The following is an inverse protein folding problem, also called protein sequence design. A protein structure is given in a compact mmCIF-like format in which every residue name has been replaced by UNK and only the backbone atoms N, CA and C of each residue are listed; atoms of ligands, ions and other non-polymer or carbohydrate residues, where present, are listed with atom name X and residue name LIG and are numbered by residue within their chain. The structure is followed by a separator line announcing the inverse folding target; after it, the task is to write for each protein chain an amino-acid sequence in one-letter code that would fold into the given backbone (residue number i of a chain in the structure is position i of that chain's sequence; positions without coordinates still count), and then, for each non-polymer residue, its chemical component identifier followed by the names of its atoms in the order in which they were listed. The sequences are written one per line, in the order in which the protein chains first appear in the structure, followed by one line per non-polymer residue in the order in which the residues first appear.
data_IF_831820233429
#
_entry.id   IF_831820233429
#
_cell.length_a   1.000
_cell.length_b   1.000
_cell.length_c   1.000
_cell.angle_alpha   90.00
_cell.angle_beta   90.00
_cell.angle_gamma   90.00
#
_symmetry.space_group_name_H-M   'P 1'
#
loop_
_entity.id
_entity.type
_entity.pdbx_description
1 polymer ?
#
# COMPACT_ATOMS: atom_id res chain seq x y z
N UNK A 1 -22.56 15.91 40.43
CA UNK A 1 -22.24 17.19 41.41
C UNK A 1 -21.28 18.14 40.73
N UNK A 2 -22.15 19.51 40.25
CA UNK A 2 -21.38 20.64 39.89
C UNK A 2 -20.80 21.33 38.82
N UNK A 3 -21.26 21.71 37.61
CA UNK A 3 -22.13 23.12 37.89
C UNK A 3 -21.34 23.88 36.49
N UNK A 4 -22.14 24.23 35.46
CA UNK A 4 -21.90 25.58 34.41
C UNK A 4 -22.06 26.75 35.76
N UNK A 5 -21.12 27.79 35.19
CA UNK A 5 -21.88 28.82 34.19
C UNK A 5 -21.30 29.58 33.15
N UNK A 6 -21.15 29.72 32.10
CA UNK A 6 -20.84 31.32 31.85
C UNK A 6 -22.28 31.86 30.56
N UNK A 7 -23.40 32.66 30.63
CA UNK A 7 -23.96 33.47 30.16
C UNK A 7 -23.45 34.97 29.66
N UNK A 8 -24.23 35.14 28.30
CA UNK A 8 -24.10 36.57 28.76
C UNK A 8 -22.80 37.48 27.24
N UNK A 9 -23.27 37.97 26.72
CA UNK A 9 -23.75 39.01 26.71
C UNK A 9 -24.57 39.52 24.96
N UNK A 10 -25.80 39.44 24.77
CA UNK A 10 -26.22 40.48 23.72
C UNK A 10 -26.01 41.96 24.19
N UNK A 11 -25.49 42.51 22.61
CA UNK A 11 -25.86 44.36 22.89
C UNK A 11 -26.19 44.95 22.01
N UNK A 12 -27.41 45.22 21.70
CA UNK A 12 -28.11 46.16 20.40
C UNK A 12 -27.69 46.95 19.91
N UNK A 13 -27.73 47.33 18.70
CA UNK A 13 -27.71 48.87 18.36
C UNK A 13 -28.26 48.47 17.34
N UNK A 14 -29.40 49.50 17.40
CA UNK A 14 -31.08 50.20 16.50
C UNK A 14 -29.96 51.14 16.19
N UNK A 15 -29.94 51.83 15.08
CA UNK A 15 -30.13 52.68 14.21
C UNK A 15 -31.28 52.81 13.25
N UNK A 16 -31.79 54.35 12.53
CA UNK A 16 -33.28 54.29 12.17
C UNK A 16 -33.49 54.22 10.57
N UNK A 17 -34.62 54.31 10.59
CA UNK A 17 -35.46 54.33 9.78
C UNK A 17 -35.34 55.56 9.02
N UNK A 18 -34.68 56.71 7.90
CA UNK A 18 -35.44 57.51 7.35
C UNK A 18 -35.18 57.66 6.01
N UNK A 19 -36.41 57.49 4.64
CA UNK A 19 -36.28 57.85 3.47
C UNK A 19 -35.66 56.83 2.67
N UNK A 20 -36.80 56.34 2.11
CA UNK A 20 -36.76 55.76 0.46
C UNK A 20 -37.03 56.54 -0.12
N UNK A 21 -36.48 56.98 -0.94
CA UNK A 21 -37.04 57.33 -2.59
C UNK A 21 -36.91 56.03 -3.36
N UNK A 22 -38.05 55.85 -4.02
CA UNK A 22 -38.86 55.14 -4.61
C UNK A 22 -38.38 55.41 -6.19
N UNK A 23 -37.52 54.84 -6.87
CA UNK A 23 -37.01 54.68 -8.21
C UNK A 23 -35.51 54.10 -8.42
N UNK A 24 -35.87 52.91 -8.76
CA UNK A 24 -35.06 51.96 -9.54
C UNK A 24 -35.53 50.26 -9.25
N UNK A 25 -36.33 50.03 -9.47
CA UNK A 25 -36.53 48.74 -10.10
C UNK A 25 -36.71 48.53 -11.61
N UNK A 26 -35.46 48.06 -11.99
CA UNK A 26 -35.13 47.48 -13.16
C UNK A 26 -33.46 46.31 -13.11
N UNK A 27 -34.39 45.31 -12.86
CA UNK A 27 -33.00 44.45 -13.86
C UNK A 27 -31.73 44.05 -13.20
N UNK A 28 -31.62 43.18 -12.48
CA UNK A 28 -30.36 42.90 -12.52
C UNK A 28 -30.05 41.73 -13.32
N UNK A 29 -29.99 42.16 -14.70
CA UNK A 29 -29.16 40.71 -15.81
C UNK A 29 -27.72 40.70 -15.29
N UNK A 30 -27.26 39.73 -15.09
CA UNK A 30 -26.09 39.02 -14.84
C UNK A 30 -25.44 39.21 -15.87
N UNK A 31 -24.89 40.33 -16.35
CA UNK A 31 -24.15 40.80 -17.76
C UNK A 31 -22.64 40.44 -17.45
N UNK A 32 -22.82 39.43 -18.32
CA UNK A 32 -20.60 39.29 -18.66
C UNK A 32 -20.36 40.54 -19.15
N UNK A 33 -19.75 41.44 -18.73
CA UNK A 33 -19.25 42.16 -19.05
C UNK A 33 -17.88 41.81 -19.94
N UNK A 34 -17.85 41.95 -21.25
CA UNK A 34 -16.62 41.45 -22.02
C UNK A 34 -16.31 42.82 -22.55
N UNK A 35 -14.66 43.34 -21.67
CA UNK A 35 -13.95 44.00 -21.97
C UNK A 35 -13.46 44.03 -23.79
N UNK A 36 -14.03 44.99 -24.62
CA UNK A 36 -13.70 44.99 -25.55
C UNK A 36 -12.92 46.31 -25.81
N UNK A 37 -11.29 45.65 -25.98
CA UNK A 37 -10.42 47.29 -26.01
C UNK A 37 -10.31 47.14 -27.73
N UNK A 38 -11.05 48.24 -28.40
CA UNK A 38 -10.82 48.78 -29.66
C UNK A 38 -11.43 48.31 -30.66
N UNK A 39 -13.24 48.25 -30.78
CA UNK A 39 -13.42 48.73 -31.89
C UNK A 39 -14.00 47.75 -33.39
N UNK A 40 -13.62 46.45 -33.11
CA UNK A 40 -13.92 45.77 -34.26
C UNK A 40 -14.39 44.40 -33.80
N UNK A 41 -15.10 44.18 -33.95
CA UNK A 41 -15.85 42.71 -33.59
C UNK A 41 -14.81 41.76 -34.38
N UNK A 42 -14.08 40.77 -33.72
CA UNK A 42 -13.47 39.87 -33.98
C UNK A 42 -13.78 39.36 -35.40
N UNK A 43 -13.43 38.74 -36.87
CA UNK A 43 -14.02 38.07 -37.93
C UNK A 43 -13.69 36.79 -37.08
N UNK A 44 -14.92 36.10 -37.19
CA UNK A 44 -15.01 34.48 -37.37
C UNK A 44 -13.88 33.97 -37.99
N UNK A 45 -12.68 32.73 -37.11
CA UNK A 45 -11.47 32.54 -37.57
C UNK A 45 -11.76 31.48 -38.60
N UNK A 46 -11.33 31.23 -40.21
CA UNK A 46 -11.55 30.61 -40.77
C UNK A 46 -10.30 29.44 -41.45
N UNK A 47 -10.97 28.53 -42.02
CA UNK A 47 -10.08 27.05 -41.71
C UNK A 47 -8.64 27.60 -42.36
N UNK A 48 -8.69 28.37 -43.55
CA UNK A 48 -7.80 28.94 -44.39
C UNK A 48 -6.70 29.82 -43.33
N UNK A 49 -7.08 30.67 -42.73
CA UNK A 49 -6.28 31.43 -41.65
C UNK A 49 -5.55 30.73 -40.95
N UNK A 50 -6.20 29.40 -40.47
CA UNK A 50 -5.41 28.46 -39.30
C UNK A 50 -4.39 27.69 -39.80
N UNK A 51 -4.59 27.55 -41.52
CA UNK A 51 -3.57 26.30 -42.42
C UNK A 51 -2.45 27.56 -42.44
N UNK A 52 -2.58 28.75 -43.12
CA UNK A 52 -1.50 29.35 -43.47
C UNK A 52 -0.99 29.96 -42.29
N UNK A 53 -1.24 29.71 -40.88
CA UNK A 53 -0.29 30.34 -39.46
C UNK A 53 0.88 29.38 -39.34
N UNK A 54 1.82 30.12 -39.35
CA UNK A 54 3.22 29.56 -39.42
C UNK A 54 3.61 29.76 -38.14
N UNK A 55 4.46 28.85 -37.65
CA UNK A 55 5.67 29.24 -36.65
C UNK A 55 6.68 30.30 -36.56
N UNK A 56 6.66 31.12 -35.43
CA UNK A 56 7.79 32.31 -34.82
C UNK A 56 8.23 31.98 -33.65
N UNK A 57 8.99 32.65 -33.35
CA UNK A 57 9.85 32.49 -32.23
C UNK A 57 8.91 32.60 -31.13
N UNK A 58 8.08 32.98 -31.04
CA UNK A 58 7.62 33.57 -30.20
C UNK A 58 5.97 32.63 -30.33
N UNK A 59 5.32 32.25 -29.11
CA UNK A 59 4.09 32.12 -29.06
C UNK A 59 2.84 32.75 -29.33
N UNK A 60 2.49 33.21 -30.16
CA UNK A 60 0.97 33.79 -30.48
C UNK A 60 -0.42 33.00 -30.34
N UNK A 61 -1.51 33.65 -30.52
CA UNK A 61 -2.54 33.61 -30.69
C UNK A 61 -3.42 34.06 -31.56
N UNK A 62 -4.19 33.47 -32.08
CA UNK A 62 -5.08 33.91 -33.40
C UNK A 62 -6.66 33.44 -32.70
N UNK A 63 -7.58 34.34 -32.39
CA UNK A 63 -9.01 34.70 -31.52
C UNK A 63 -9.31 34.13 -32.98
N UNK A 64 -10.58 33.25 -32.14
CA UNK A 64 -12.07 33.34 -32.55
C UNK A 64 -13.21 34.10 -32.07
N UNK A 65 -14.11 33.55 -32.20
CA UNK A 65 -15.39 33.94 -31.20
C UNK A 65 -15.68 33.35 -30.34
N UNK A 66 -16.50 34.06 -28.99
CA UNK A 66 -16.88 33.54 -27.90
C UNK A 66 -15.60 33.24 -26.80
N UNK A 67 -14.24 33.02 -27.03
CA UNK A 67 -13.06 33.15 -26.13
C UNK A 67 -12.67 32.02 -26.29
N UNK A 68 -13.08 31.21 -27.62
CA UNK A 68 -12.18 30.27 -28.34
C UNK A 68 -11.11 31.20 -29.47
N UNK A 69 -9.92 30.38 -29.28
CA UNK A 69 -8.55 30.79 -29.33
C UNK A 69 -7.67 29.45 -30.19
N UNK A 70 -6.58 29.69 -31.12
CA UNK A 70 -5.39 29.22 -31.55
C UNK A 70 -4.32 29.82 -31.00
N UNK A 71 -3.64 28.56 -30.44
CA UNK A 71 -2.37 28.94 -29.61
C UNK A 71 -1.12 28.34 -30.33
N UNK A 72 -0.55 29.17 -31.35
CA UNK A 72 0.62 28.75 -32.02
C UNK A 72 2.33 28.91 -31.57
N UNK A 73 2.88 27.83 -31.11
CA UNK A 73 4.05 27.30 -30.28
C UNK A 73 4.82 27.46 -31.22
N UNK A 74 6.40 28.04 -31.28
CA UNK A 74 7.74 28.03 -32.07
C UNK A 74 7.57 26.47 -32.55
N UNK A 75 7.15 25.06 -31.86
CA UNK A 75 7.10 23.72 -32.48
C UNK A 75 5.88 23.62 -32.97
N UNK A 76 5.07 24.88 -33.94
CA UNK A 76 4.81 24.33 -35.08
C UNK A 76 3.26 23.38 -34.62
N UNK A 77 3.14 23.01 -33.42
CA UNK A 77 1.68 22.65 -32.86
C UNK A 77 0.48 22.95 -32.85
N UNK A 78 0.00 23.97 -33.72
CA UNK A 78 -1.38 24.66 -32.98
C UNK A 78 -2.55 24.02 -32.39
N UNK A 79 -2.60 24.47 -31.27
CA UNK A 79 -3.42 23.82 -29.93
C UNK A 79 -4.67 24.81 -29.60
N UNK A 80 -5.91 24.66 -30.19
CA UNK A 80 -7.03 24.76 -29.56
C UNK A 80 -6.85 25.31 -27.97
N UNK A 81 -8.00 26.64 -27.47
CA UNK A 81 -7.86 26.80 -26.36
C UNK A 81 -9.19 27.44 -25.94
N UNK A 82 -10.03 27.49 -25.31
CA UNK A 82 -10.78 28.07 -24.64
C UNK A 82 -10.77 28.49 -23.31
N UNK A 83 -10.60 29.83 -23.59
CA UNK A 83 -10.85 31.02 -22.29
C UNK A 83 -12.07 31.44 -21.54
N UNK A 84 -12.43 31.19 -20.75
CA UNK A 84 -14.13 31.25 -19.51
C UNK A 84 -13.69 32.13 -18.39
N UNK A 85 -14.93 32.50 -17.58
CA UNK A 85 -14.67 33.20 -16.24
C UNK A 85 -15.44 32.27 -15.66
N UNK A 86 -14.85 31.71 -14.10
CA UNK A 86 -16.16 31.28 -13.52
C UNK A 86 -14.94 31.28 -12.19
N UNK A 87 -16.23 31.93 -10.87
CA UNK A 87 -16.44 32.53 -10.08
C UNK A 87 -14.79 33.51 -9.31
N UNK A 88 -15.70 34.58 -10.93
CA UNK A 88 -14.59 35.67 -10.62
C UNK A 88 -13.37 35.40 -11.31
N UNK A 89 -12.88 34.31 -11.20
CA UNK A 89 -11.48 33.77 -11.84
C UNK A 89 -11.33 33.53 -13.36
N UNK A 90 -10.27 34.14 -14.08
CA UNK A 90 -10.30 33.84 -15.23
C UNK A 90 -9.66 32.34 -15.55
N UNK A 91 -10.21 31.16 -16.46
CA UNK A 91 -9.13 30.00 -16.49
C UNK A 91 -9.34 30.01 -18.11
N UNK A 92 -8.80 29.02 -18.55
CA UNK A 92 -8.56 28.16 -19.73
C UNK A 92 -8.07 26.66 -19.62
N UNK A 93 -8.89 26.30 -21.47
CA UNK A 93 -8.67 24.56 -21.16
C UNK A 93 -7.96 24.65 -22.47
N UNK A 94 -7.44 23.15 -22.53
CA UNK A 94 -7.46 23.03 -23.85
C UNK A 94 -8.35 22.19 -24.77
N UNK A 95 -9.12 22.30 -25.77
CA UNK A 95 -9.91 21.31 -26.44
C UNK A 95 -9.66 20.69 -27.47
N UNK A 96 -7.79 20.49 -27.80
CA UNK A 96 -7.21 19.56 -28.68
C UNK A 96 -6.19 20.37 -29.49
N UNK A 97 -5.71 19.54 -30.36
CA UNK A 97 -4.87 19.59 -31.78
C UNK A 97 -4.92 19.69 -32.88
N UNK A 98 -5.04 20.94 -33.48
CA UNK A 98 -5.33 21.35 -34.69
C UNK A 98 -4.20 20.15 -36.10
N UNK A 99 -3.93 19.32 -36.64
CA UNK A 99 -5.28 19.48 -37.14
C UNK A 99 -6.47 18.39 -37.22
N UNK A 100 -5.88 17.67 -36.19
CA UNK A 100 -7.01 16.15 -35.67
C UNK A 100 -8.35 17.05 -35.02
N UNK A 101 -8.18 18.08 -34.26
CA UNK A 101 -9.70 18.97 -33.90
C UNK A 101 -9.71 19.86 -35.16
N UNK A 102 -10.58 19.88 -36.15
CA UNK A 102 -10.87 20.90 -36.63
C UNK A 102 -11.85 22.49 -36.39
N UNK A 103 -11.89 23.35 -37.14
CA UNK A 103 -12.25 24.30 -36.36
C UNK A 103 -14.06 24.12 -35.80
N UNK A 104 -14.93 23.23 -37.07
CA UNK A 104 -16.15 22.94 -36.03
C UNK A 104 -16.46 22.40 -35.00
N UNK A 105 -15.61 21.44 -35.06
CA UNK A 105 -15.18 20.36 -33.63
C UNK A 105 -14.77 21.34 -32.45
N UNK A 106 -13.93 21.92 -32.84
CA UNK A 106 -13.22 23.01 -31.68
C UNK A 106 -14.21 24.20 -30.90
N UNK A 107 -15.37 24.44 -32.02
CA UNK A 107 -16.35 25.50 -32.08
C UNK A 107 -17.53 24.38 -30.56
N UNK A 108 -17.92 23.42 -31.37
CA UNK A 108 -18.82 22.37 -30.66
C UNK A 108 -17.88 22.00 -29.23
N UNK A 109 -16.83 21.90 -28.79
CA UNK A 109 -16.72 21.68 -27.76
C UNK A 109 -16.24 22.94 -26.80
N UNK A 110 -15.99 24.46 -27.72
CA UNK A 110 -16.62 25.30 -26.74
C UNK A 110 -17.48 25.08 -26.15
N UNK A 111 -18.67 25.06 -27.17
CA UNK A 111 -20.50 25.72 -26.73
C UNK A 111 -20.83 24.42 -25.85
N UNK A 112 -20.30 23.24 -25.68
CA UNK A 112 -20.24 22.64 -24.46
C UNK A 112 -19.40 22.74 -23.37
N UNK A 113 -18.18 23.23 -23.10
CA UNK A 113 -17.78 23.85 -22.29
C UNK A 113 -18.50 24.97 -21.64
N UNK A 114 -19.05 25.93 -22.95
CA UNK A 114 -19.51 26.81 -22.45
C UNK A 114 -21.17 26.56 -21.76
N UNK A 115 -21.63 25.46 -22.34
CA UNK A 115 -22.95 25.16 -21.25
C UNK A 115 -22.63 24.57 -19.84
N UNK A 116 -21.67 24.28 -19.76
CA UNK A 116 -20.89 23.41 -18.39
C UNK A 116 -20.50 25.07 -17.47
N UNK A 117 -19.95 26.16 -17.82
CA UNK A 117 -20.18 27.47 -17.20
C UNK A 117 -21.40 28.21 -17.08
N UNK A 118 -22.07 28.17 -17.74
CA UNK A 118 -23.31 28.79 -17.33
C UNK A 118 -24.15 27.76 -16.05
N UNK A 119 -23.92 26.37 -16.48
CA UNK A 119 -24.47 25.70 -15.01
C UNK A 119 -23.43 25.57 -14.08
N UNK A 120 -22.49 26.39 -13.51
CA UNK A 120 -21.87 26.99 -12.46
C UNK A 120 -20.75 25.60 -12.31
N UNK A 121 -20.51 24.62 -13.32
CA UNK A 121 -19.25 23.88 -13.05
C UNK A 121 -18.26 24.47 -14.40
N UNK A 122 -17.40 23.71 -13.80
CA UNK A 122 -15.84 24.00 -14.04
C UNK A 122 -15.29 23.00 -15.06
N UNK A 123 -15.05 23.28 -16.49
CA UNK A 123 -14.88 22.41 -17.85
C UNK A 123 -13.62 21.71 -17.30
N UNK A 124 -12.87 22.59 -16.46
CA UNK A 124 -11.25 22.19 -16.71
C UNK A 124 -11.18 20.92 -14.80
N UNK A 125 -12.39 21.28 -13.90
CA UNK A 125 -12.41 19.60 -13.40
C UNK A 125 -13.30 18.80 -13.81
N UNK A 126 -14.12 19.03 -14.85
CA UNK A 126 -14.40 17.34 -15.17
C UNK A 126 -13.51 16.88 -16.57
N UNK A 127 -13.07 18.12 -17.21
CA UNK A 127 -11.72 17.12 -17.99
C UNK A 127 -11.15 16.67 -17.38
N UNK A 128 -10.51 17.22 -16.26
CA UNK A 128 -9.15 16.14 -15.29
C UNK A 128 -10.04 15.06 -14.76
N UNK A 129 -11.50 15.43 -14.21
CA UNK A 129 -11.60 13.91 -13.72
C UNK A 129 -12.23 12.64 -14.58
N UNK A 130 -12.32 13.36 -15.97
CA UNK A 130 -12.54 12.57 -17.57
C UNK A 130 -11.33 11.61 -17.46
N UNK A 131 -10.45 12.52 -17.74
CA UNK A 131 -8.59 11.67 -17.73
C UNK A 131 -8.42 11.29 -16.74
N UNK A 132 -8.84 11.19 -15.32
CA UNK A 132 -8.57 10.26 -14.64
C UNK A 132 -9.31 9.24 -14.54
N UNK A 133 -10.69 9.44 -15.01
CA UNK A 133 -11.58 8.24 -14.79
C UNK A 133 -10.61 7.28 -16.15
N UNK A 134 -10.01 7.36 -16.78
CA UNK A 134 -9.60 6.54 -18.26
C UNK A 134 -8.15 6.24 -17.67
N UNK A 135 -7.90 6.44 -16.52
CA UNK A 135 -6.39 5.45 -16.06
C UNK A 135 -6.90 4.24 -15.80
N UNK A 136 -5.85 3.37 -16.27
CA UNK A 136 -5.65 1.91 -16.14
C UNK A 136 -5.35 1.33 -15.08
N UNK A 137 -5.64 0.30 -14.67
CA UNK A 137 -5.62 -0.06 -13.42
C UNK A 137 -4.03 -0.49 -12.53
N UNK A 138 -3.06 -0.48 -14.11
CA UNK A 138 -1.92 -0.55 -13.78
C UNK A 138 -1.47 1.00 -13.02
N UNK A 139 -2.02 2.14 -14.06
CA UNK A 139 -1.64 2.80 -13.31
C UNK A 139 -2.20 3.54 -11.86
N UNK A 140 -3.28 3.32 -11.02
CA UNK A 140 -3.81 3.24 -9.85
C UNK A 140 -2.89 2.39 -9.14
N UNK A 141 -3.01 1.16 -10.14
CA UNK A 141 -1.91 0.15 -8.74
C UNK A 141 -0.60 0.84 -8.57
N UNK A 142 0.09 1.22 -9.27
CA UNK A 142 1.39 2.13 -8.99
C UNK A 142 1.51 3.36 -7.73
N UNK A 143 0.28 4.05 -8.32
CA UNK A 143 0.02 5.06 -6.85
C UNK A 143 -0.25 4.65 -6.33
N UNK A 144 -1.04 3.43 -6.07
CA UNK A 144 -1.57 2.73 -4.19
C UNK A 144 -0.24 2.61 -3.92
N UNK A 145 0.47 1.73 -4.42
CA UNK A 145 1.66 1.29 -4.24
C UNK A 145 2.81 2.68 -3.66
N UNK A 146 3.06 3.41 -4.75
CA UNK A 146 4.21 3.96 -3.82
C UNK A 146 3.41 5.33 -2.49
N UNK A 147 2.17 5.14 -2.51
CA UNK A 147 1.39 5.98 -1.55
C UNK A 147 1.78 5.15 -0.40
N UNK A 148 1.71 3.70 -0.03
CA UNK A 148 1.91 2.83 0.91
C UNK A 148 3.46 2.41 0.95
N UNK A 149 4.50 2.70 -0.04
CA UNK A 149 5.50 2.20 0.10
C UNK A 149 6.73 2.66 1.46
N UNK A 150 6.22 3.56 1.82
CA UNK A 150 6.71 4.29 3.05
C UNK A 150 6.86 4.05 4.57
N UNK A 151 5.22 2.96 4.52
CA UNK A 151 4.91 2.15 5.46
C UNK A 151 4.56 0.81 5.51
N UNK A 152 5.37 0.25 4.44
CA UNK A 152 5.43 -1.14 3.86
C UNK A 152 6.94 -2.11 4.55
N UNK A 153 7.22 -2.87 4.91
CA UNK A 153 8.57 -3.34 5.30
C UNK A 153 8.72 -3.82 3.51
N UNK A 154 10.14 -3.29 3.74
CA UNK A 154 10.37 -3.69 1.75
C UNK A 154 10.14 -4.75 0.59
N UNK A 155 10.47 -6.02 2.32
CA UNK A 155 9.79 -6.85 1.55
C UNK A 155 8.77 -7.27 0.93
N UNK A 156 7.50 -7.02 1.87
CA UNK A 156 5.79 -7.20 1.98
C UNK A 156 5.73 -6.23 0.17
N UNK A 157 6.49 -4.83 -0.19
CA UNK A 157 6.15 -4.04 -0.66
C UNK A 157 6.93 -4.80 -2.54
N UNK A 158 8.06 -5.61 -2.48
CA UNK A 158 8.21 -6.79 -2.78
C UNK A 158 7.24 -7.37 -3.93
N UNK A 159 7.33 -7.89 -2.62
CA UNK A 159 6.14 -9.28 -2.67
C UNK A 159 4.49 -8.84 -3.50
N UNK A 160 3.96 -7.20 -2.98
CA UNK A 160 2.94 -6.77 -3.20
C UNK A 160 3.27 -6.78 -5.15
N UNK A 161 4.31 -5.68 -5.60
CA UNK A 161 4.34 -5.42 -6.70
C UNK A 161 4.66 -6.76 -7.95
N UNK A 162 5.60 -7.83 -7.30
CA UNK A 162 5.86 -8.87 -7.86
C UNK A 162 4.57 -9.89 -8.35
N UNK A 163 3.18 -9.27 -7.26
CA UNK A 163 2.03 -10.52 -7.67
C UNK A 163 1.67 -9.51 -8.96
N UNK A 164 1.12 -8.38 -8.82
CA UNK A 164 0.40 -7.16 -9.64
C UNK A 164 1.33 -7.51 -11.03
N UNK A 165 2.31 -7.71 -11.27
CA UNK A 165 3.16 -7.98 -12.47
C UNK A 165 2.84 -9.21 -12.93
N UNK A 166 3.43 -10.35 -11.66
CA UNK A 166 2.59 -11.83 -13.16
C UNK A 166 1.82 -12.58 -13.00
N UNK A 167 0.57 -11.69 -12.21
CA UNK A 167 -0.72 -11.97 -12.33
C UNK A 167 -1.73 -11.49 -12.57
N UNK A 168 -1.96 -9.99 -12.12
CA UNK A 168 -2.60 -8.77 -12.69
C UNK A 168 -2.52 -8.27 -13.93
N UNK A 169 -1.02 -7.52 -14.23
CA UNK A 169 -0.66 -6.83 -14.79
C UNK A 169 -0.94 -7.14 -16.53
N UNK A 170 -1.21 -8.69 -16.37
CA UNK A 170 -0.70 -9.18 -17.78
C UNK A 170 -2.43 -8.98 -18.59
N UNK A 171 -2.96 -9.10 -17.75
CA UNK A 171 -4.52 -9.34 -18.19
C UNK A 171 -5.48 -8.54 -17.88
N UNK A 172 -5.02 -7.12 -16.61
CA UNK A 172 -6.08 -6.38 -16.39
C UNK A 172 -5.41 -5.07 -16.25
N UNK A 173 -3.71 -4.86 -16.30
CA UNK A 173 -3.04 -3.64 -16.36
C UNK A 173 -3.43 -2.53 -17.31
N UNK A 174 -3.76 -2.42 -18.72
CA UNK A 174 -3.79 -1.48 -19.48
C UNK A 174 -5.16 -1.33 -19.62
N UNK A 175 -6.40 -2.25 -19.01
CA UNK A 175 -7.86 -1.82 -18.87
C UNK A 175 -8.14 -0.73 -17.92
N UNK A 176 -8.76 0.08 -18.85
CA UNK A 176 -9.35 1.20 -17.63
C UNK A 176 -9.85 0.51 -16.23
N UNK A 177 -9.70 1.75 -15.15
CA UNK A 177 -10.16 0.93 -13.88
C UNK A 177 -11.88 0.91 -13.89
N UNK A 178 -12.46 1.73 -14.42
CA UNK A 178 -14.41 1.89 -14.51
C UNK A 178 -14.76 0.57 -15.01
N UNK A 179 -13.72 0.12 -15.89
CA UNK A 179 -14.33 -0.74 -16.79
C UNK A 179 -14.39 -2.12 -16.72
N UNK A 180 -13.29 -2.53 -15.43
CA UNK A 180 -12.98 -4.14 -14.91
C UNK A 180 -14.32 -4.39 -14.47
N UNK A 181 -14.58 -5.53 -15.02
CA UNK A 181 -16.11 -6.36 -14.41
C UNK A 181 -15.10 -7.28 -13.01
N UNK A 182 -15.97 -7.59 -12.35
CA UNK A 182 -16.22 -8.64 -11.08
C UNK A 182 -15.53 -9.91 -12.08
N UNK A 183 -15.89 -10.51 -13.28
CA UNK A 183 -16.09 -11.49 -14.17
C UNK A 183 -14.29 -11.69 -14.48
N UNK A 184 -13.93 -10.39 -14.75
CA UNK A 184 -12.70 -10.28 -14.90
C UNK A 184 -11.52 -10.40 -14.49
N UNK A 185 -11.51 -9.81 -13.26
CA UNK A 185 -11.03 -10.70 -11.89
C UNK A 185 -10.98 -12.03 -11.34
N UNK A 186 -12.40 -12.48 -11.37
CA UNK A 186 -12.40 -13.72 -10.96
C UNK A 186 -11.91 -14.73 -11.79
N UNK A 187 -12.16 -14.26 -13.38
CA UNK A 187 -11.14 -15.06 -14.60
C UNK A 187 -9.51 -15.24 -14.36
N UNK A 188 -8.89 -14.18 -13.56
CA UNK A 188 -7.38 -14.25 -13.26
C UNK A 188 -7.11 -14.98 -12.42
N UNK A 189 -8.18 -14.70 -11.20
CA UNK A 189 -7.74 -15.13 -9.97
C UNK A 189 -7.98 -16.67 -9.73
N UNK A 190 -9.19 -17.12 -10.70
CA UNK A 190 -9.17 -18.99 -10.72
C UNK A 190 -7.76 -19.80 -11.66
N UNK A 191 -7.68 -18.68 -12.42
CA UNK A 191 -6.09 -19.42 -13.33
C UNK A 191 -5.46 -19.70 -12.59
N UNK A 192 -4.67 -18.39 -11.33
CA UNK A 192 -4.19 -19.26 -10.04
C UNK A 192 -4.47 -20.36 -9.60
N UNK A 193 -5.57 -20.07 -9.04
CA UNK A 193 -6.09 -21.15 -8.23
C UNK A 193 -5.83 -22.73 -8.68
N UNK A 194 -6.02 -22.83 -10.01
CA UNK A 194 -5.95 -23.81 -11.13
C UNK A 194 -4.75 -24.42 -11.00
N UNK A 195 -3.95 -23.65 -10.90
CA UNK A 195 -2.08 -23.99 -10.89
C UNK A 195 -2.02 -24.73 -9.12
N UNK A 196 -3.31 -24.53 -8.46
CA UNK A 196 -2.57 -25.08 -7.14
C UNK A 196 -2.04 -23.84 -5.95
N UNK A 197 -1.74 -23.06 -6.42
CA UNK A 197 -1.79 -21.90 -5.67
C UNK A 197 -3.04 -20.95 -5.06
N UNK A 198 -3.11 -21.83 -3.86
CA UNK A 198 -4.89 -21.23 -3.53
C UNK A 198 -4.35 -19.70 -2.58
N UNK A 199 -3.58 -19.50 -1.52
CA UNK A 199 -3.32 -18.79 -1.15
C UNK A 199 -2.28 -17.68 -1.48
N UNK A 200 -1.76 -17.62 -2.88
CA UNK A 200 -1.54 -16.57 -3.88
C UNK A 200 -2.39 -16.00 -4.15
N UNK A 201 -3.38 -16.79 -4.92
CA UNK A 201 -4.98 -16.46 -5.47
C UNK A 201 -5.56 -15.49 -4.28
N UNK A 202 -6.21 -16.34 -2.87
CA UNK A 202 -6.88 -15.05 -2.00
C UNK A 202 -5.81 -14.00 -1.52
N UNK A 203 -4.73 -13.82 -1.63
CA UNK A 203 -3.60 -12.83 -1.63
C UNK A 203 -3.57 -11.91 -2.46
N UNK A 204 -3.90 -12.38 -3.81
CA UNK A 204 -3.99 -11.31 -5.17
C UNK A 204 -5.12 -11.14 -5.20
N UNK A 205 -6.34 -11.29 -4.92
CA UNK A 205 -7.66 -11.15 -5.08
C UNK A 205 -8.33 -9.69 -3.68
N UNK A 206 -6.82 -9.84 -2.46
CA UNK A 206 -7.15 -9.18 -1.42
C UNK A 206 -6.56 -7.63 -2.23
N UNK A 207 -5.69 -7.96 -2.62
CA UNK A 207 -4.42 -6.86 -3.30
C UNK A 207 -5.10 -6.06 -4.23
N UNK A 208 -5.65 -6.89 -5.31
CA UNK A 208 -6.90 -6.78 -6.02
C UNK A 208 -7.89 -5.57 -5.26
N UNK A 209 -8.81 -6.12 -4.55
CA UNK A 209 -9.88 -4.85 -4.08
C UNK A 209 -9.07 -3.79 -2.99
N UNK A 210 -8.10 -3.69 -2.76
CA UNK A 210 -7.19 -2.69 -1.88
C UNK A 210 -7.09 -1.47 -3.34
N UNK A 211 -6.54 -2.32 -4.38
CA UNK A 211 -6.66 -0.98 -5.24
C UNK A 211 -7.96 -0.70 -5.41
N UNK A 212 -8.59 -1.43 -6.18
CA UNK A 212 -9.98 -1.00 -6.12
C UNK A 212 -10.54 0.37 -5.51
N UNK A 213 -10.42 0.23 -3.88
CA UNK A 213 -11.27 0.68 -2.90
C UNK A 213 -10.31 1.64 -2.92
N UNK A 214 -9.00 2.00 -2.81
CA UNK A 214 -8.28 3.18 -3.28
C UNK A 214 -9.21 3.95 -4.66
N UNK A 215 -9.17 3.22 -6.25
CA UNK A 215 -9.74 3.91 -7.16
C UNK A 215 -11.12 4.57 -6.66
N UNK A 216 -12.00 4.30 -5.51
CA UNK A 216 -12.97 4.26 -4.71
C UNK A 216 -12.82 5.62 -4.28
N UNK A 217 -12.24 5.75 -3.32
CA UNK A 217 -11.56 6.79 -2.20
C UNK A 217 -11.39 8.36 -3.41
N UNK A 218 -10.89 7.74 -4.36
CA UNK A 218 -9.87 8.71 -5.18
C UNK A 218 -11.53 8.82 -6.20
N UNK A 219 -12.34 8.55 -5.99
CA UNK A 219 -13.76 9.11 -7.03
C UNK A 219 -13.87 8.87 -8.32
N UNK A 220 -13.05 7.59 -8.90
CA UNK A 220 -13.24 6.80 -10.11
C UNK A 220 -13.82 5.71 -10.44
N UNK A 221 -13.92 5.32 -8.90
CA UNK A 221 -15.56 4.11 -9.79
C UNK A 221 -16.31 4.31 -8.21
N UNK A 222 -17.63 3.78 -9.02
CA UNK A 222 -18.41 3.49 -7.93
C UNK A 222 -18.13 2.49 -6.30
N UNK A 223 -17.74 1.07 -6.73
CA UNK A 223 -17.61 0.56 -5.68
C UNK A 223 -16.41 -0.19 -6.15
N UNK A 224 -16.28 -1.36 -5.20
CA UNK A 224 -15.13 -2.20 -5.82
C UNK A 224 -15.31 -3.79 -6.03
N UNK A 225 -14.90 -4.33 -6.96
CA UNK A 225 -15.99 -5.14 -7.72
C UNK A 225 -15.26 -6.40 -7.26
N UNK A 226 -14.42 -6.51 -6.15
CA UNK A 226 -14.06 -7.88 -6.00
C UNK A 226 -14.72 -8.17 -4.60
N UNK A 227 -15.32 -6.92 -4.04
CA UNK A 227 -15.75 -7.16 -2.74
C UNK A 227 -16.75 -8.64 -2.32
N UNK A 228 -17.70 -9.16 -3.33
CA UNK A 228 -17.99 -10.51 -3.00
C UNK A 228 -17.70 -11.63 -3.89
N UNK A 229 -16.34 -11.25 -4.23
CA UNK A 229 -15.70 -12.53 -5.12
C UNK A 229 -15.17 -13.55 -4.02
N UNK A 230 -14.92 -13.26 -2.96
CA UNK A 230 -14.13 -14.30 -1.30
C UNK A 230 -14.58 -15.45 -1.31
N UNK A 231 -16.36 -15.71 -1.76
CA UNK A 231 -16.70 -16.56 -1.76
C UNK A 231 -16.78 -17.71 -2.78
N UNK A 232 -16.33 -17.00 -4.13
CA UNK A 232 -15.77 -17.94 -5.25
C UNK A 232 -14.69 -18.74 -5.04
N UNK A 233 -13.63 -18.81 -4.65
CA UNK A 233 -12.43 -19.37 -4.22
C UNK A 233 -13.06 -20.57 -3.62
N UNK A 234 -12.06 -21.44 -3.73
CA UNK A 234 -12.10 -22.91 -2.82
C UNK A 234 -11.94 -22.41 -1.24
N UNK A 235 -12.84 -23.27 -0.07
CA UNK A 235 -12.55 -22.98 1.08
C UNK A 235 -11.01 -23.26 1.42
N UNK A 236 -10.66 -22.00 2.37
CA UNK A 236 -9.16 -22.28 3.14
C UNK A 236 -9.75 -23.48 3.95
N UNK A 237 -8.72 -24.28 3.64
CA UNK A 237 -8.25 -25.58 5.06
C UNK A 237 -7.08 -24.90 6.05
N UNK A 238 -8.11 -24.82 7.19
CA UNK A 238 -7.30 -23.89 7.86
C UNK A 238 -6.10 -25.66 9.20
N UNK A 239 -4.94 -25.11 8.24
CA UNK A 239 -3.74 -25.92 8.64
C UNK A 239 -2.71 -25.12 9.53
N UNK A 240 -2.40 -26.22 11.08
CA UNK A 240 -1.39 -25.60 11.71
C UNK A 240 -0.59 -25.95 11.54
N UNK A 241 0.96 -25.00 11.53
CA UNK A 241 2.14 -25.64 11.12
C UNK A 241 2.47 -26.76 11.78
N UNK A 242 2.87 -28.02 10.82
CA UNK A 242 3.40 -29.18 11.39
C UNK A 242 4.57 -29.05 12.40
N UNK A 243 3.52 -29.80 14.01
CA UNK A 243 4.41 -29.69 14.99
C UNK A 243 4.19 -31.06 16.09
N UNK A 244 5.14 -31.75 16.57
CA UNK A 244 4.82 -33.23 17.57
C UNK A 244 4.96 -31.76 18.93
N UNK A 245 3.95 -32.07 19.30
CA UNK A 245 4.08 -31.36 21.08
C UNK A 245 4.00 -32.15 21.54
N UNK A 246 3.58 -33.69 22.14
CA UNK A 246 3.70 -34.59 22.75
C UNK A 246 5.43 -34.71 23.33
N UNK A 247 5.94 -35.22 24.35
CA UNK A 247 7.04 -35.33 25.00
C UNK A 247 7.90 -36.10 24.28
N UNK A 248 7.19 -37.82 23.92
CA UNK A 248 7.83 -38.70 22.79
C UNK A 248 7.85 -37.76 21.54
N UNK A 249 7.47 -37.42 20.71
CA UNK A 249 7.51 -36.53 19.59
C UNK A 249 8.80 -35.17 19.73
N UNK A 250 8.78 -34.55 20.82
CA UNK A 250 9.80 -33.64 21.47
C UNK A 250 11.52 -34.24 21.52
N UNK A 251 11.21 -35.37 22.27
CA UNK A 251 12.48 -36.42 22.41
C UNK A 251 12.69 -36.97 20.96
N UNK A 252 12.47 -37.34 20.30
CA UNK A 252 12.82 -38.06 19.08
C UNK A 252 13.35 -37.05 18.20
N UNK A 253 12.82 -35.77 18.29
CA UNK A 253 13.00 -34.08 17.46
C UNK A 253 14.50 -34.02 18.03
N UNK A 254 14.83 -33.78 19.18
CA UNK A 254 15.79 -33.54 19.84
C UNK A 254 17.03 -34.42 19.42
N UNK A 255 16.74 -36.02 19.77
CA UNK A 255 18.08 -37.07 19.33
C UNK A 255 17.97 -36.94 18.23
N UNK A 256 17.24 -36.40 17.36
CA UNK A 256 17.32 -36.49 15.66
C UNK A 256 18.54 -35.49 15.08
N UNK A 257 18.06 -34.06 15.74
CA UNK A 257 18.90 -33.56 15.27
C UNK A 257 20.85 -33.03 16.13
N UNK A 258 20.49 -33.60 17.35
CA UNK A 258 21.75 -34.23 18.18
C UNK A 258 22.35 -35.13 17.27
N UNK A 259 22.21 -35.64 16.61
CA UNK A 259 22.70 -36.63 15.30
C UNK A 259 22.85 -36.03 13.75
N UNK A 260 22.62 -34.98 13.91
CA UNK A 260 22.58 -34.54 12.63
C UNK A 260 24.13 -34.25 11.81
N UNK A 261 24.23 -34.82 10.69
CA UNK A 261 25.33 -35.08 10.01
C UNK A 261 26.06 -34.23 8.96
N UNK A 262 24.85 -32.91 8.92
CA UNK A 262 25.30 -31.92 8.09
C UNK A 262 25.98 -30.43 8.75
N UNK A 263 25.70 -29.46 8.72
CA UNK A 263 26.45 -28.28 8.55
C UNK A 263 26.31 -28.31 10.39
N UNK A 264 27.56 -27.72 10.97
CA UNK A 264 27.83 -27.75 12.21
C UNK A 264 26.60 -26.68 12.55
N UNK A 265 27.13 -25.53 12.01
CA UNK A 265 26.19 -24.61 11.75
C UNK A 265 24.54 -24.49 12.42
N UNK A 266 24.29 -25.64 11.24
CA UNK A 266 22.62 -25.74 11.06
C UNK A 266 21.86 -26.67 12.38
N UNK A 267 22.69 -27.30 12.72
CA UNK A 267 22.97 -28.06 13.48
C UNK A 267 22.53 -27.56 15.09
N UNK A 268 23.65 -26.43 15.22
CA UNK A 268 23.95 -25.20 17.02
C UNK A 268 22.39 -24.75 16.33
N UNK A 269 21.95 -24.29 15.31
CA UNK A 269 20.75 -23.56 14.86
C UNK A 269 19.43 -24.15 14.97
N UNK A 270 19.53 -25.16 14.70
CA UNK A 270 17.94 -26.05 15.28
C UNK A 270 18.22 -26.36 17.08
N UNK A 271 19.28 -26.77 17.55
CA UNK A 271 19.58 -26.20 18.89
C UNK A 271 18.92 -25.48 19.82
N UNK A 272 19.48 -24.47 19.25
CA UNK A 272 19.18 -22.75 19.60
C UNK A 272 17.17 -22.51 19.48
N UNK A 273 16.72 -23.14 17.89
CA UNK A 273 15.97 -22.95 17.99
C UNK A 273 15.11 -23.52 18.70
N UNK A 274 15.18 -24.71 19.32
CA UNK A 274 14.10 -25.55 20.11
C UNK A 274 14.81 -25.37 21.82
N UNK A 275 15.53 -24.57 21.76
CA UNK A 275 16.10 -24.23 23.35
C UNK A 275 14.94 -22.34 23.83
N UNK A 276 15.12 -21.74 22.62
CA UNK A 276 14.73 -19.97 22.88
C UNK A 276 13.51 -19.91 22.16
N UNK A 277 12.63 -20.94 21.16
CA UNK A 277 11.18 -20.84 21.05
C UNK A 277 11.25 -19.49 19.92
N UNK A 278 12.18 -18.66 19.59
CA UNK A 278 11.75 -17.45 18.83
C UNK A 278 11.65 -17.75 17.38
N UNK A 279 11.13 -16.65 16.79
CA UNK A 279 10.57 -17.49 15.38
C UNK A 279 11.89 -17.80 14.55
N UNK A 280 11.64 -18.63 13.45
CA UNK A 280 12.73 -19.09 12.55
C UNK A 280 13.33 -17.79 11.92
N UNK A 281 12.61 -16.86 11.86
CA UNK A 281 12.89 -15.71 11.15
C UNK A 281 13.96 -14.67 12.14
N UNK A 282 14.01 -14.51 13.15
CA UNK A 282 14.61 -13.70 14.38
C UNK A 282 15.42 -14.92 14.75
N UNK A 283 15.73 -15.90 14.53
CA UNK A 283 17.12 -17.02 14.97
C UNK A 283 17.73 -16.40 13.76
N UNK A 284 17.45 -17.11 12.70
CA UNK A 284 18.18 -16.67 11.24
C UNK A 284 19.21 -15.18 10.95
N UNK A 285 18.84 -14.46 11.71
CA UNK A 285 19.51 -12.97 11.35
C UNK A 285 20.10 -12.74 12.52
N UNK A 286 20.19 -13.21 13.73
CA UNK A 286 21.17 -13.54 14.78
C UNK A 286 22.07 -13.14 14.92
N UNK A 287 22.77 -11.84 15.17
CA UNK A 287 23.98 -11.37 15.00
C UNK A 287 25.35 -11.53 16.51
N UNK A 288 25.94 -11.56 16.45
CA UNK A 288 26.84 -11.72 18.04
C UNK A 288 26.64 -10.45 19.26
N UNK A 289 26.65 -8.87 18.33
CA UNK A 289 25.82 -8.39 19.15
C UNK A 289 25.22 -8.20 20.10
N UNK A 290 23.87 -8.66 19.68
CA UNK A 290 22.83 -9.16 20.37
C UNK A 290 22.83 -9.87 21.38
N UNK A 291 23.83 -10.46 21.55
CA UNK A 291 24.15 -11.63 22.78
C UNK A 291 24.81 -11.00 23.94
N UNK A 292 23.95 -10.93 25.26
CA UNK A 292 24.87 -10.79 26.43
C UNK A 292 25.17 -11.90 27.66
N UNK A 293 26.56 -12.64 27.24
CA UNK A 293 26.74 -14.03 27.24
C UNK A 293 26.60 -13.98 28.74
N UNK A 294 27.36 -12.65 29.37
CA UNK A 294 27.70 -12.76 30.59
C UNK A 294 26.60 -12.25 31.52
N UNK A 295 25.24 -11.49 31.21
CA UNK A 295 23.90 -11.85 31.34
C UNK A 295 22.87 -12.96 31.12
N UNK A 296 23.51 -13.57 29.96
CA UNK A 296 22.54 -15.17 29.86
C UNK A 296 21.26 -14.56 29.07
N UNK A 297 21.24 -12.85 28.48
CA UNK A 297 20.49 -12.58 27.68
C UNK A 297 20.78 -12.51 26.03
N UNK A 298 19.73 -12.85 25.81
CA UNK A 298 19.82 -12.24 23.91
C UNK A 298 18.73 -10.93 23.78
N UNK A 299 19.29 -10.11 22.97
CA UNK A 299 17.90 -9.03 23.12
C UNK A 299 17.95 -8.63 21.86
N UNK A 300 17.05 -9.18 20.98
CA UNK A 300 16.65 -8.78 19.45
C UNK A 300 16.21 -7.38 19.48
N UNK A 301 16.73 -6.87 18.35
CA UNK A 301 16.28 -5.40 18.33
C UNK A 301 14.74 -4.99 17.56
N UNK A 302 14.23 -3.96 17.83
CA UNK A 302 12.92 -3.27 17.91
C UNK A 302 13.08 -3.66 15.90
N UNK A 303 13.48 -3.15 15.11
CA UNK A 303 13.71 -3.24 13.96
C UNK A 303 13.25 -4.81 13.25
N UNK A 304 13.71 -5.30 14.11
CA UNK A 304 13.74 -6.71 13.30
C UNK A 304 12.88 -7.63 13.75
N UNK A 305 11.14 -7.26 14.76
CA UNK A 305 10.46 -7.73 15.24
C UNK A 305 9.55 -6.87 14.73
N UNK A 306 8.48 -8.10 14.54
CA UNK A 306 6.91 -7.86 13.73
C UNK A 306 6.17 -6.76 14.52
N UNK A 307 5.98 -6.77 16.05
CA UNK A 307 5.71 -5.70 16.75
C UNK A 307 6.47 -4.13 17.04
N UNK A 308 7.86 -4.19 16.68
CA UNK A 308 8.12 -2.78 16.38
C UNK A 308 8.60 -3.02 18.01
N UNK A 309 8.88 -3.80 18.62
CA UNK A 309 9.61 -3.90 20.27
C UNK A 309 10.69 -4.94 20.49
N UNK A 310 11.19 -4.53 21.25
CA UNK A 310 12.41 -5.30 21.62
C UNK A 310 11.83 -6.66 22.06
N UNK A 311 12.73 -7.36 22.08
CA UNK A 311 12.46 -9.09 22.56
C UNK A 311 13.56 -9.55 23.43
N UNK A 312 13.51 -9.89 24.62
CA UNK A 312 14.92 -9.99 25.35
C UNK A 312 14.49 -11.59 25.74
N UNK A 313 15.72 -12.41 25.14
CA UNK A 313 15.65 -13.71 25.26
C UNK A 313 16.34 -14.34 26.42
N UNK A 314 15.85 -14.75 27.83
CA UNK A 314 16.64 -15.51 29.03
C UNK A 314 17.35 -16.74 28.22
N UNK A 315 18.80 -17.02 28.36
CA UNK A 315 19.28 -18.20 27.91
C UNK A 315 19.70 -19.25 28.84
N UNK A 316 19.46 -20.21 28.15
CA UNK A 316 20.03 -21.29 29.44
C UNK A 316 20.92 -21.42 29.39
N UNK A 317 21.91 -22.52 30.09
CA UNK A 317 23.41 -23.30 30.12
C UNK A 317 23.52 -23.67 29.18
N UNK A 318 22.25 -24.50 28.60
CA UNK A 318 22.92 -25.48 27.17
C UNK A 318 22.48 -24.07 26.43
N UNK A 319 21.91 -23.22 25.99
CA UNK A 319 22.31 -22.16 24.89
C UNK A 319 23.28 -21.66 24.77
N UNK A 320 24.42 -21.07 25.83
CA UNK A 320 25.45 -20.64 26.38
C UNK A 320 26.73 -21.43 25.61
N UNK A 321 26.67 -22.37 26.25
CA UNK A 321 27.14 -23.39 25.90
C UNK A 321 26.95 -23.67 24.32
N UNK A 322 26.00 -24.08 23.43
CA UNK A 322 26.11 -23.82 22.09
C UNK A 322 26.51 -22.22 21.66
N UNK A 323 26.51 -21.32 22.27
CA UNK A 323 27.23 -20.32 21.78
C UNK A 323 29.10 -20.09 21.87
N UNK A 324 29.53 -20.72 22.68
CA UNK A 324 30.92 -21.14 23.10
C UNK A 324 31.42 -21.57 21.77
N UNK A 325 30.61 -22.91 21.45
CA UNK A 325 30.36 -24.14 20.12
C UNK A 325 30.81 -23.15 19.10
N UNK A 326 29.60 -22.78 19.06
CA UNK A 326 29.44 -21.59 17.72
C UNK A 326 29.93 -20.87 17.92
N UNK A 327 31.00 -20.21 18.29
CA UNK A 327 31.87 -18.60 18.37
C UNK A 327 33.30 -18.98 17.73
N UNK A 328 33.47 -19.91 18.05
CA UNK A 328 34.75 -21.20 17.43
C UNK A 328 34.58 -21.02 15.86
N UNK A 329 33.45 -20.92 15.59
CA UNK A 329 33.16 -21.43 14.07
C UNK A 329 32.98 -20.18 13.49
N UNK A 330 32.29 -19.30 14.20
CA UNK A 330 31.28 -17.95 13.34
C UNK A 330 31.64 -16.80 14.28
N UNK A 331 32.61 -16.82 15.14
CA UNK A 331 32.92 -15.78 16.00
C UNK A 331 33.53 -14.49 15.37
N UNK A 332 34.05 -14.82 14.34
CA UNK A 332 34.95 -13.53 13.27
C UNK A 332 33.87 -13.08 12.16
N UNK A 333 32.24 -13.14 12.28
CA UNK A 333 31.74 -13.19 11.46
C UNK A 333 30.50 -12.19 11.96
N UNK A 334 29.92 -11.34 11.35
CA UNK A 334 28.11 -10.58 11.63
C UNK A 334 27.34 -11.48 12.44
N UNK A 335 27.00 -12.29 11.27
CA UNK A 335 25.59 -13.37 12.51
C UNK A 335 26.19 -14.34 12.99
N UNK A 336 25.42 -14.93 14.06
CA UNK A 336 25.58 -15.96 14.85
C UNK A 336 25.48 -17.45 13.48
N UNK A 337 24.56 -17.55 12.76
CA UNK A 337 24.19 -18.27 11.66
C UNK A 337 24.78 -18.18 10.29
N UNK A 338 25.77 -17.93 9.80
CA UNK A 338 26.00 -17.53 8.30
C UNK A 338 26.05 -18.43 7.40
N UNK A 339 25.60 -18.33 6.06
CA UNK A 339 25.63 -19.05 5.07
C UNK A 339 27.21 -19.73 4.47
N UNK A 340 27.56 -20.90 5.09
CA UNK A 340 28.93 -21.29 4.71
C UNK A 340 29.08 -21.47 3.06
N UNK A 341 28.08 -21.42 2.64
CA UNK A 341 28.61 -21.88 1.01
C UNK A 341 28.64 -20.10 0.48
N UNK A 342 28.16 -18.96 1.30
CA UNK A 342 28.21 -17.85 0.32
C UNK A 342 29.42 -17.24 0.70
N UNK A 343 30.00 -16.43 -0.85
CA UNK A 343 31.33 -15.95 -0.23
C UNK A 343 31.05 -14.34 0.63
N UNK A 344 30.08 -14.03 0.60
CA UNK A 344 29.61 -12.60 1.40
C UNK A 344 29.03 -13.04 2.80
N UNK A 345 29.13 -12.43 3.73
CA UNK A 345 28.68 -13.03 5.20
C UNK A 345 27.42 -12.33 5.10
N UNK A 346 26.15 -13.11 4.86
CA UNK A 346 24.93 -13.53 4.66
C UNK A 346 24.24 -14.71 5.78
N UNK A 347 23.38 -14.32 6.20
CA UNK A 347 22.76 -15.69 7.06
C UNK A 347 21.90 -16.87 6.57
N UNK A 348 22.13 -18.03 7.30
CA UNK A 348 21.47 -19.42 6.44
C UNK A 348 20.23 -18.50 5.90
N UNK A 349 19.72 -19.71 4.63
CA UNK A 349 18.75 -19.32 4.16
C UNK A 349 17.48 -19.85 4.82
N UNK A 350 16.24 -18.79 4.34
CA UNK A 350 14.68 -19.24 4.98
C UNK A 350 14.17 -20.73 5.14
N UNK A 351 14.94 -20.94 4.60
CA UNK A 351 14.90 -22.82 4.20
C UNK A 351 15.46 -24.16 4.91
N UNK A 352 16.86 -23.09 5.40
CA UNK A 352 17.76 -24.21 5.48
C UNK A 352 17.03 -25.07 6.70
N UNK A 353 16.82 -24.66 7.99
CA UNK A 353 16.26 -25.17 9.15
C UNK A 353 15.09 -26.38 8.39
N UNK A 354 14.13 -25.93 7.76
CA UNK A 354 13.11 -26.88 7.25
C UNK A 354 13.79 -28.11 6.44
N UNK A 355 14.70 -27.82 5.57
CA UNK A 355 15.77 -28.96 5.07
C UNK A 355 16.34 -29.55 5.59
N UNK A 356 17.13 -29.19 6.91
CA UNK A 356 17.33 -29.89 8.03
C UNK A 356 16.27 -31.00 8.19
N UNK A 357 15.41 -30.32 8.83
CA UNK A 357 14.35 -31.05 9.62
C UNK A 357 13.89 -32.16 8.53
N UNK A 358 13.47 -32.22 7.08
CA UNK A 358 12.88 -32.80 6.51
C UNK A 358 14.47 -34.28 5.83
N UNK A 359 15.56 -33.68 6.03
CA UNK A 359 16.43 -34.76 5.36
C UNK A 359 16.60 -35.51 7.31
N UNK A 360 15.84 -34.71 8.19
CA UNK A 360 16.33 -35.77 9.50
C UNK A 360 14.66 -36.85 9.44
N UNK A 361 13.52 -36.77 8.34
CA UNK A 361 12.12 -37.68 8.25
C UNK A 361 11.35 -36.90 8.77
N UNK A 362 11.25 -35.09 9.05
CA UNK A 362 10.22 -34.69 9.94
C UNK A 362 9.41 -33.67 8.78
N UNK A 363 9.48 -34.86 7.66
CA UNK A 363 8.90 -33.89 6.39
C UNK A 363 7.11 -34.04 6.71
N UNK A 364 6.64 -33.24 6.56
CA UNK A 364 4.93 -32.92 6.75
C UNK A 364 4.76 -33.03 8.72
N UNK A 365 5.81 -33.57 9.53
CA UNK A 365 5.75 -33.72 10.44
C UNK A 365 6.10 -32.64 11.57
N UNK A 366 7.07 -32.20 11.54
CA UNK A 366 7.59 -31.06 12.15
C UNK A 366 8.32 -29.98 11.33
N UNK A 367 8.06 -28.91 11.45
CA UNK A 367 8.86 -27.52 10.98
C UNK A 367 9.76 -26.93 11.57
N UNK A 368 10.36 -25.99 11.57
CA UNK A 368 11.47 -24.90 12.46
C UNK A 368 10.49 -23.71 13.27
N UNK A 369 8.99 -23.77 12.39
CA UNK A 369 7.90 -22.96 13.24
C UNK A 369 7.40 -23.98 14.51
N UNK A 370 6.94 -25.23 14.27
CA UNK A 370 6.71 -26.42 14.96
C UNK A 370 7.33 -26.25 16.26
N UNK A 371 8.70 -25.94 17.07
CA UNK A 371 9.33 -25.62 17.82
C UNK A 371 8.38 -24.43 18.98
N UNK A 372 7.78 -23.76 18.03
CA UNK A 372 7.21 -23.35 19.43
C UNK A 372 5.69 -23.26 19.67
N UNK A 373 5.19 -23.90 19.11
CA UNK A 373 3.87 -25.03 19.05
C UNK A 373 4.05 -25.70 20.11
N UNK A 374 5.42 -26.41 19.63
CA UNK A 374 5.81 -28.20 20.54
C UNK A 374 6.23 -27.25 22.08
N UNK A 375 6.51 -26.11 22.78
CA UNK A 375 6.87 -25.24 23.65
C UNK A 375 5.77 -24.80 24.12
N UNK A 376 4.74 -24.16 23.61
CA UNK A 376 3.77 -23.61 23.94
C UNK A 376 2.91 -24.71 24.60
N UNK A 377 2.49 -25.86 23.98
CA UNK A 377 1.53 -26.92 24.57
C UNK A 377 2.78 -27.98 26.02
N UNK A 378 4.01 -28.25 25.96
CA UNK A 378 4.79 -28.87 27.00
C UNK A 378 4.89 -27.72 28.32
N UNK A 379 4.80 -26.30 27.92
CA UNK A 379 5.30 -26.02 28.82
C UNK A 379 4.17 -25.61 29.56
N UNK A 380 2.68 -25.73 29.05
CA UNK A 380 1.27 -25.60 29.47
C UNK A 380 1.19 -26.58 30.42
N UNK A 381 1.05 -28.13 29.84
CA UNK A 381 1.51 -29.16 30.30
C UNK A 381 1.78 -29.28 31.44
N UNK A 382 3.12 -28.88 31.50
CA UNK A 382 3.83 -28.62 33.00
C UNK A 382 3.89 -27.63 33.87
N UNK A 383 2.57 -27.06 33.73
CA UNK A 383 1.70 -25.91 34.44
C UNK A 383 2.83 -24.52 34.68
N UNK A 384 3.25 -24.59 33.58
CA UNK A 384 3.92 -23.28 33.66
C UNK A 384 3.07 -22.25 33.05
N UNK A 385 2.87 -20.98 34.17
CA UNK A 385 2.11 -19.68 33.79
C UNK A 385 2.15 -19.36 32.53
N UNK A 386 0.74 -18.95 32.00
CA UNK A 386 0.54 -18.98 30.41
C UNK A 386 1.38 -17.42 29.66
N UNK A 387 0.93 -16.33 30.73
CA UNK A 387 1.49 -15.01 30.61
C UNK A 387 2.99 -15.26 30.33
N UNK A 388 4.03 -16.05 30.84
CA UNK A 388 5.15 -16.32 31.07
C UNK A 388 5.84 -16.76 29.45
N UNK A 389 5.09 -18.02 29.18
CA UNK A 389 5.15 -18.67 28.19
C UNK A 389 4.90 -17.60 26.50
N UNK A 390 3.30 -17.05 26.77
CA UNK A 390 3.31 -15.52 25.92
C UNK A 390 4.66 -15.01 25.71
N UNK A 391 4.91 -14.63 27.02
CA UNK A 391 5.62 -13.42 26.74
C UNK A 391 7.22 -13.98 26.36
N UNK A 392 7.38 -14.97 26.42
CA UNK A 392 8.81 -15.83 25.65
C UNK A 392 8.43 -16.29 23.99
N UNK A 393 7.30 -16.12 24.07
CA UNK A 393 6.71 -16.67 22.31
C UNK A 393 6.70 -15.57 21.71
N UNK A 394 7.23 -13.68 22.22
CA UNK A 394 6.62 -12.33 21.99
C UNK A 394 5.40 -12.50 21.36
N UNK A 395 4.28 -13.11 21.97
CA UNK A 395 2.98 -13.00 21.93
C UNK A 395 2.49 -11.77 22.12
N UNK A 396 1.64 -10.79 21.39
CA UNK A 396 1.10 -10.01 21.99
C UNK A 396 0.19 -9.75 22.78
N UNK A 397 -0.06 -9.62 24.14
CA UNK A 397 -1.63 -9.69 24.63
C UNK A 397 -2.50 -9.27 24.03
N UNK A 398 -3.66 -10.09 23.88
CA UNK A 398 -5.12 -10.16 23.40
C UNK A 398 -5.76 -8.96 24.38
N UNK A 399 -5.90 -9.19 25.25
CA UNK A 399 -6.77 -8.44 25.93
C UNK A 399 -6.07 -6.80 26.22
N UNK A 400 -6.95 -6.03 25.38
CA UNK A 400 -6.63 -4.94 25.45
C UNK A 400 -6.39 -3.88 26.75
N UNK A 401 -6.87 -4.53 27.37
CA UNK A 401 -7.21 -3.88 28.89
C UNK A 401 -5.88 -4.49 29.64
N UNK A 402 -5.60 -5.22 29.60
CA UNK A 402 -4.28 -6.21 30.28
C UNK A 402 -3.09 -5.92 30.09
N UNK A 403 -3.24 -5.45 28.24
CA UNK A 403 -2.16 -5.10 27.89
C UNK A 403 -1.49 -3.90 27.68
N UNK A 404 -2.87 -3.01 28.48
CA UNK A 404 -2.79 -1.15 28.94
C UNK A 404 -1.70 -1.44 30.19
N UNK A 405 -2.44 -2.24 31.29
CA UNK A 405 -1.38 -2.72 32.58
C UNK A 405 -0.39 -3.10 33.03
N UNK A 406 -0.36 -4.54 32.09
CA UNK A 406 1.07 -5.21 32.14
C UNK A 406 2.08 -5.17 31.71
N UNK A 407 2.98 -4.68 32.41
CA UNK A 407 4.43 -4.00 31.81
C UNK A 407 5.35 -5.07 31.97
N UNK A 408 4.86 -5.62 32.85
CA UNK A 408 5.84 -6.72 33.28
C UNK A 408 7.10 -7.99 32.05
N UNK A 409 8.18 -7.66 32.70
CA UNK A 409 9.17 -8.12 30.98
C UNK A 409 9.27 -9.83 31.25
N UNK A 410 9.11 -10.11 32.98
CA UNK A 410 9.18 -11.84 33.03
C UNK A 410 10.49 -12.60 32.41
N UNK A 411 11.73 -11.59 33.35
CA UNK A 411 12.74 -11.98 32.95
C UNK A 411 13.91 -12.82 34.13
#
# INVERSE_FOLDING_TARGET
LLFCPFQGLFSCCRMPLSEVDSRDFFGATIGATIYYTHGVAPMPLTDTRIKAAKPTDKVYKIYDVEGLYIEVPPTGSKRWRFKYRINGKEKRISLGIYPEIGLKDAREKRDEARKQVAAGRDPSVIKNKTAYAEKTFQHIADEWVALHRATWAPRHTETVEQRLRSYIYPELGNVPLKDITPIEVLSVIKAIEKRGALEAARRTLAICSQVFRYGVASALIPSDPCRDLRGALAPREEGHFPALVDRDGATAVMRAIHHYKGSAVVRLALRVQALTFVRPGELRWAKWPEFDVAGALWVIPAERMKMKREHWVPLSRQVLEILEELHEITGHREYLFPSMRARKDVPISENTLNAALKSLGFDGIHVAHGFRAMASSLLNEMGWRPDVIERQLSHVEVNKVRAAYNRAEYI
#
